data_IF_564778221608
#
_entry.id   IF_564778221608
#
_cell.length_a   1.000
_cell.length_b   1.000
_cell.length_c   1.000
_cell.angle_alpha   90.00
_cell.angle_beta   90.00
_cell.angle_gamma   90.00
#
_symmetry.space_group_name_H-M   'P 1'
#
loop_
_entity.id
_entity.type
_entity.pdbx_description
1 polymer ?
#
# COMPACT_ATOMS: atom_id res chain seq x y z
N UNK A 1 2.89 7.19 37.83
CA UNK A 1 3.66 6.77 36.65
C UNK A 1 2.86 7.07 35.15
N UNK A 2 3.74 6.91 34.31
CA UNK A 2 2.84 7.13 33.00
C UNK A 2 2.88 5.62 32.43
N UNK A 3 2.13 4.98 32.00
CA UNK A 3 1.76 3.52 31.36
C UNK A 3 2.00 4.20 29.44
N UNK A 4 3.04 4.08 28.98
CA UNK A 4 3.13 4.22 27.69
C UNK A 4 3.17 2.67 26.80
N UNK A 5 1.23 3.15 26.37
CA UNK A 5 0.77 2.63 25.34
C UNK A 5 1.15 2.92 24.44
N UNK A 6 2.44 1.95 23.82
CA UNK A 6 3.31 1.88 22.65
C UNK A 6 1.55 1.07 21.63
N UNK A 7 1.25 2.09 20.83
CA UNK A 7 0.27 1.82 19.60
C UNK A 7 1.34 0.47 18.81
N UNK A 8 1.02 -0.55 18.47
CA UNK A 8 1.52 -1.05 17.97
C UNK A 8 0.69 -1.31 16.66
N UNK A 9 1.33 -0.45 16.19
CA UNK A 9 0.69 -0.53 14.40
C UNK A 9 0.73 -1.37 13.92
N UNK A 10 0.03 -2.39 13.38
CA UNK A 10 0.30 -3.78 12.43
C UNK A 10 -0.54 -3.39 10.62
N UNK A 11 0.62 -3.45 10.21
CA UNK A 11 0.72 -2.84 8.66
C UNK A 11 0.34 -4.70 7.55
N UNK A 12 0.11 -4.34 6.67
CA UNK A 12 0.39 -5.30 5.20
C UNK A 12 1.09 -5.25 4.77
N UNK A 13 1.68 -6.32 4.32
CA UNK A 13 2.62 -6.81 2.85
C UNK A 13 2.10 -7.35 1.34
N UNK A 14 2.12 -7.22 0.57
CA UNK A 14 1.72 -7.71 -0.50
C UNK A 14 2.24 -6.90 -1.67
N UNK A 15 2.58 -8.15 -2.99
CA UNK A 15 3.37 -7.90 -3.86
C UNK A 15 1.73 -7.60 -4.59
N UNK A 16 2.18 -6.04 -5.46
CA UNK A 16 1.61 -5.35 -6.57
C UNK A 16 1.52 -6.11 -8.04
N UNK A 17 0.53 -7.47 -8.18
CA UNK A 17 0.66 -8.32 -9.34
C UNK A 17 0.64 -7.68 -10.59
N UNK A 18 1.48 -7.70 -11.51
CA UNK A 18 1.70 -7.56 -12.64
C UNK A 18 1.71 -5.46 -12.94
N UNK A 19 2.14 -5.22 -12.12
CA UNK A 19 2.18 -3.75 -11.60
C UNK A 19 4.38 -3.67 -11.56
N UNK A 20 4.13 -2.47 -12.94
CA UNK A 20 5.96 -2.29 -13.19
C UNK A 20 6.51 -1.12 -12.72
N UNK A 21 5.52 -0.11 -12.06
CA UNK A 21 6.33 0.96 -11.48
C UNK A 21 5.10 1.52 -10.48
N UNK A 22 5.61 2.37 -9.91
CA UNK A 22 4.62 3.37 -8.55
C UNK A 22 3.78 4.01 -9.36
N UNK A 23 3.55 4.82 -10.38
CA UNK A 23 3.12 5.54 -11.75
C UNK A 23 1.99 4.38 -12.32
N UNK A 24 2.46 2.93 -12.81
CA UNK A 24 1.75 2.39 -13.29
C UNK A 24 0.36 1.74 -12.12
N UNK A 25 1.03 1.71 -11.04
CA UNK A 25 -0.05 1.34 -9.89
C UNK A 25 -1.19 2.24 -9.74
N UNK A 26 -0.43 3.50 -9.66
CA UNK A 26 -1.59 4.57 -9.64
C UNK A 26 -2.04 4.81 -10.66
N UNK A 27 -1.88 4.81 -12.11
CA UNK A 27 -3.04 4.75 -13.17
C UNK A 27 -4.19 3.61 -13.39
N UNK A 28 -4.36 2.65 -12.81
CA UNK A 28 -3.93 1.27 -12.79
C UNK A 28 -5.62 1.31 -11.20
N UNK A 29 -5.20 2.47 -10.42
CA UNK A 29 -6.20 2.52 -9.65
C UNK A 29 -6.95 3.54 -9.47
N UNK A 30 -6.79 4.52 -10.40
CA UNK A 30 -7.90 5.76 -11.06
C UNK A 30 -8.55 5.06 -11.90
N UNK A 31 -8.43 4.13 -12.73
CA UNK A 31 -8.72 3.84 -13.70
C UNK A 31 -9.83 2.65 -13.07
N UNK A 32 -9.68 2.12 -12.03
CA UNK A 32 -10.94 1.27 -11.33
C UNK A 32 -11.73 2.19 -10.38
N UNK A 33 -11.22 3.05 -9.97
CA UNK A 33 -12.38 4.19 -9.26
C UNK A 33 -13.10 4.62 -10.10
N UNK A 34 -12.89 5.10 -11.31
CA UNK A 34 -13.63 5.96 -12.31
C UNK A 34 -14.77 4.57 -12.83
N UNK A 35 -13.85 3.75 -12.94
CA UNK A 35 -14.75 2.41 -13.67
C UNK A 35 -16.47 2.32 -12.63
N UNK A 36 -16.09 2.38 -11.41
CA UNK A 36 -16.74 2.12 -10.40
C UNK A 36 -17.84 3.16 -10.26
N UNK A 37 -17.24 3.93 -10.17
CA UNK A 37 -17.92 5.27 -10.48
C UNK A 37 -19.35 5.78 -11.57
N UNK A 38 -18.59 5.16 -12.71
CA UNK A 38 -19.38 5.35 -13.60
C UNK A 38 -20.29 4.45 -13.95
N UNK A 39 -20.21 3.43 -13.45
CA UNK A 39 -21.33 1.90 -13.14
C UNK A 39 -21.88 2.54 -11.98
N UNK A 40 -21.80 3.02 -11.38
CA UNK A 40 -22.72 3.71 -9.79
C UNK A 40 -22.45 2.86 -8.87
N UNK A 41 -21.21 1.91 -8.93
CA UNK A 41 -21.53 1.11 -7.84
C UNK A 41 -21.06 1.47 -6.52
N UNK A 42 -19.81 2.11 -6.79
CA UNK A 42 -19.00 3.13 -5.49
C UNK A 42 -17.81 4.21 -5.63
N UNK A 43 -17.87 5.08 -5.38
CA UNK A 43 -16.09 5.87 -5.43
C UNK A 43 -15.12 5.32 -4.87
N UNK A 44 -15.09 4.08 -4.20
CA UNK A 44 -14.14 3.70 -3.39
C UNK A 44 -12.82 3.54 -3.80
N UNK A 45 -11.69 3.12 -3.72
CA UNK A 45 -10.60 2.21 -4.11
C UNK A 45 -10.69 0.63 -3.09
N UNK A 46 -11.02 -0.18 -3.69
CA UNK A 46 -10.96 -1.54 -3.20
C UNK A 46 -10.08 -2.50 -4.12
N UNK A 47 -9.32 -3.03 -2.92
CA UNK A 47 -8.71 -3.86 -3.16
C UNK A 47 -8.90 -5.80 -2.62
N UNK A 48 -9.49 -6.51 -3.42
CA UNK A 48 -9.82 -8.03 -2.62
C UNK A 48 -8.36 -8.68 -2.66
N UNK A 49 -8.69 -9.72 -1.52
CA UNK A 49 -8.01 -10.65 -1.06
C UNK A 49 -8.82 -11.47 -0.88
N UNK A 50 -8.30 -12.95 -0.41
CA UNK A 50 -8.89 -13.72 -0.10
C UNK A 50 -9.16 -13.93 1.11
N UNK A 51 -8.14 -13.79 2.27
CA UNK A 51 -8.56 -13.94 3.54
C UNK A 51 -8.22 -12.80 4.24
N UNK A 52 -9.22 -12.60 5.40
CA UNK A 52 -9.60 -11.28 5.95
C UNK A 52 -8.57 -11.35 6.76
N UNK A 53 -7.84 -10.40 7.62
CA UNK A 53 -6.90 -10.13 8.37
C UNK A 53 -7.50 -10.31 10.22
N UNK A 54 -6.81 -11.00 10.54
CA UNK A 54 -7.54 -11.55 12.38
C UNK A 54 -7.54 -10.36 13.01
N UNK A 55 -6.36 -9.50 12.62
CA UNK A 55 -5.34 -8.31 13.37
C UNK A 55 -6.40 -7.31 12.86
N UNK A 56 -7.64 -7.65 12.45
CA UNK A 56 -8.33 -6.12 11.66
C UNK A 56 -8.32 -4.79 12.37
N UNK A 57 -8.63 -5.11 13.86
CA UNK A 57 -8.86 -3.97 14.69
C UNK A 57 -7.40 -3.02 14.53
N UNK A 58 -6.49 -4.03 14.88
CA UNK A 58 -5.08 -3.44 14.54
C UNK A 58 -4.46 -2.94 13.60
N UNK A 59 -4.91 -3.19 12.40
CA UNK A 59 -4.70 -2.84 11.06
C UNK A 59 -5.49 -1.17 10.94
N UNK A 60 -6.48 -1.05 11.21
CA UNK A 60 -7.46 -0.28 10.96
C UNK A 60 -7.22 0.77 11.97
N UNK A 61 -5.90 0.76 13.09
CA UNK A 61 -5.56 1.81 13.30
C UNK A 61 -4.60 2.35 13.05
N UNK A 62 -4.47 2.86 11.69
CA UNK A 62 -3.54 3.74 11.60
C UNK A 62 -2.72 2.62 10.39
N UNK A 63 -2.71 1.31 10.22
CA UNK A 63 -2.52 0.26 9.35
C UNK A 63 -2.32 1.31 7.81
N UNK A 64 -1.32 0.67 7.38
CA UNK A 64 -0.91 0.90 5.31
C UNK A 64 -0.87 -0.34 4.70
N UNK A 65 -0.85 -0.61 3.88
CA UNK A 65 -0.63 -1.96 2.55
C UNK A 65 0.58 -1.51 1.87
N UNK A 66 1.82 -1.99 2.28
CA UNK A 66 2.81 -1.73 1.96
C UNK A 66 2.96 -2.94 0.27
N UNK A 67 3.31 -2.16 -0.97
CA UNK A 67 3.21 -2.64 -1.84
C UNK A 67 4.89 -2.72 -2.51
N UNK A 68 4.84 -4.44 -2.82
CA UNK A 68 6.16 -5.01 -3.32
C UNK A 68 6.06 -4.67 -5.12
N UNK A 69 7.03 -3.91 -5.43
CA UNK A 69 7.26 -3.65 -7.08
C UNK A 69 8.45 -4.25 -6.78
N UNK A 70 8.78 -5.31 -8.30
CA UNK A 70 10.05 -5.59 -8.86
C UNK A 70 11.16 -5.47 -7.76
N UNK A 71 10.31 -6.59 -6.63
CA UNK A 71 11.70 -7.16 -5.42
C UNK A 71 11.79 -6.21 -4.49
N UNK A 72 10.98 -5.21 -4.26
CA UNK A 72 11.11 -3.68 -2.95
C UNK A 72 9.74 -3.36 -2.31
N UNK A 73 9.55 -3.15 -1.58
CA UNK A 73 8.35 -2.20 -1.35
C UNK A 73 9.09 -0.82 -1.77
N UNK A 74 8.19 -0.15 -2.35
CA UNK A 74 8.23 1.08 -3.03
C UNK A 74 6.79 1.86 -2.42
N UNK A 75 6.16 1.81 -1.88
CA UNK A 75 4.67 2.64 -1.83
C UNK A 75 4.21 1.71 -0.76
N UNK A 76 3.62 2.94 -0.08
CA UNK A 76 2.06 2.28 0.67
C UNK A 76 1.16 2.95 0.83
N UNK A 77 -0.08 2.81 1.11
CA UNK A 77 -1.29 3.12 1.16
C UNK A 77 -2.51 2.55 2.66
N UNK A 78 -3.02 3.83 3.02
CA UNK A 78 -3.62 3.71 4.00
C UNK A 78 -4.95 2.93 4.16
N UNK A 79 -4.91 1.51 4.83
CA UNK A 79 -6.00 0.90 4.81
C UNK A 79 -6.99 1.87 5.94
N UNK A 80 -8.30 2.55 5.00
CA UNK A 80 -9.45 2.64 5.58
C UNK A 80 -10.73 1.92 6.30
N UNK A 81 -10.87 0.72 4.86
CA UNK A 81 -11.95 -0.01 6.10
C UNK A 81 -11.35 -1.43 5.72
N UNK A 82 -12.28 -2.44 6.08
CA UNK A 82 -12.04 -3.60 5.45
C UNK A 82 -13.90 -4.38 6.08
N UNK A 83 -14.02 -5.05 4.56
CA UNK A 83 -15.72 -5.54 4.62
C UNK A 83 -15.16 -6.73 4.07
N UNK A 84 -16.00 -8.08 4.73
CA UNK A 84 -16.10 -9.53 3.74
C UNK A 84 -16.94 -9.04 3.13
N UNK A 85 -16.86 -9.81 1.81
CA UNK A 85 -17.65 -9.80 0.79
C UNK A 85 -17.45 -11.11 0.37
N UNK A 86 -18.90 -11.37 -0.89
CA UNK A 86 -19.20 -12.57 -1.26
C UNK A 86 -18.79 -12.48 -2.84
N UNK A 87 -17.35 -13.07 -3.27
CA UNK A 87 -17.25 -13.36 -5.00
C UNK A 87 -18.07 -14.15 -5.87
N UNK A 88 -17.79 -14.45 -7.04
CA UNK A 88 -19.01 -14.29 -8.21
C UNK A 88 -19.17 -16.10 -7.89
N UNK A 89 -18.24 -16.45 -7.62
CA UNK A 89 -18.45 -17.81 -7.09
C UNK A 89 -18.73 -18.73 -5.57
N UNK A 90 -19.12 -17.50 -4.98
CA UNK A 90 -19.52 -17.42 -3.75
C UNK A 90 -18.75 -17.97 -2.77
N UNK A 91 -17.19 -17.67 -2.64
CA UNK A 91 -16.32 -17.54 -2.10
C UNK A 91 -16.38 -16.44 -1.11
N UNK A 92 -15.83 -16.77 0.23
CA UNK A 92 -15.64 -15.57 0.58
C UNK A 92 -14.49 -14.58 0.26
N UNK A 93 -14.53 -13.38 0.19
CA UNK A 93 -13.24 -12.73 0.06
C UNK A 93 -13.44 -11.45 0.98
N UNK A 94 -12.32 -10.62 1.20
CA UNK A 94 -11.69 -9.19 2.06
C UNK A 94 -11.45 -8.20 1.17
N UNK A 95 -12.68 -7.79 1.20
CA UNK A 95 -12.56 -6.06 0.56
C UNK A 95 -11.53 -4.96 1.18
N UNK A 96 -10.62 -4.82 1.08
CA UNK A 96 -9.68 -3.55 1.40
C UNK A 96 -10.15 -2.31 0.63
N UNK A 97 -10.61 -1.35 1.63
CA UNK A 97 -10.94 0.20 1.36
C UNK A 97 -9.59 0.79 1.77
N UNK A 98 -8.59 1.31 0.87
CA UNK A 98 -7.78 1.88 0.75
C UNK A 98 -7.86 3.76 0.42
N UNK A 99 -7.35 4.33 1.10
CA UNK A 99 -6.55 5.80 0.51
C UNK A 99 -6.17 5.64 -0.49
N UNK A 100 -6.57 6.30 -1.96
CA UNK A 100 -6.21 6.47 -2.83
C UNK A 100 -4.39 7.24 -3.13
N UNK A 101 -4.34 8.16 -1.99
CA UNK A 101 -2.82 8.53 -2.19
C UNK A 101 -2.00 7.47 -1.89
N UNK A 102 -1.08 7.50 -2.75
CA UNK A 102 0.08 6.47 -2.73
C UNK A 102 1.50 7.15 -1.67
N UNK A 103 1.62 6.75 -0.90
CA UNK A 103 2.62 7.62 0.02
C UNK A 103 4.34 6.57 -0.82
N UNK A 104 5.38 7.60 -1.29
CA UNK A 104 6.46 6.70 -1.35
C UNK A 104 7.69 6.45 -0.20
N UNK A 105 8.18 5.56 -0.59
CA UNK A 105 9.06 4.87 1.32
C UNK A 105 10.42 4.44 0.41
N UNK A 106 11.20 4.80 1.12
CA UNK A 106 12.19 4.37 1.14
C UNK A 106 12.41 2.64 0.68
N UNK A 107 13.49 2.38 -0.24
CA UNK A 107 13.57 1.06 -0.77
C UNK A 107 13.59 0.14 -0.12
N UNK A 108 12.58 -0.73 0.18
CA UNK A 108 13.22 -2.12 1.09
C UNK A 108 13.35 -3.09 0.41
N UNK A 109 13.96 -3.82 0.17
CA UNK A 109 14.47 -5.73 -0.84
C UNK A 109 13.20 -6.19 -0.02
N UNK A 110 11.84 -7.11 -0.83
CA UNK A 110 11.46 -8.20 0.09
C UNK A 110 11.61 -9.32 -1.44
N UNK A 111 11.59 -10.69 -0.39
CA UNK A 111 11.30 -11.77 -0.92
C UNK A 111 10.10 -11.92 -1.51
N UNK A 112 10.12 -12.84 -2.70
CA UNK A 112 8.11 -12.51 -2.84
C UNK A 112 7.75 -13.38 -2.48
N UNK A 113 6.01 -13.10 -2.33
CA UNK A 113 5.34 -13.86 -0.82
C UNK A 113 3.98 -13.97 -2.32
N UNK A 114 3.11 -14.87 -1.17
CA UNK A 114 1.69 -15.30 -1.82
C UNK A 114 0.60 -14.33 -1.02
N UNK A 115 -0.34 -13.43 -1.41
CA UNK A 115 -0.96 -13.02 -0.68
C UNK A 115 -0.70 -11.85 0.60
N UNK A 116 -1.11 -11.54 1.37
CA UNK A 116 -0.70 -10.37 2.08
C UNK A 116 0.17 -10.77 3.17
N UNK A 117 1.05 -10.21 4.12
CA UNK A 117 1.60 -10.78 5.45
C UNK A 117 1.82 -9.77 6.17
N UNK A 118 1.43 -10.17 7.64
CA UNK A 118 1.28 -8.92 8.36
C UNK A 118 3.17 -8.26 8.50
N UNK A 119 3.32 -6.86 8.60
CA UNK A 119 4.15 -6.20 8.84
C UNK A 119 4.06 -5.35 10.01
N UNK A 120 5.37 -5.38 11.53
CA UNK A 120 4.94 -4.56 12.38
C UNK A 120 5.76 -3.13 12.00
N UNK A 121 5.24 -2.20 13.11
CA UNK A 121 5.73 -0.84 12.49
C UNK A 121 7.14 -0.60 12.20
N UNK A 122 7.98 -1.33 12.73
CA UNK A 122 9.16 -1.22 13.42
C UNK A 122 10.06 -1.97 12.03
N UNK A 123 9.24 -2.87 11.29
CA UNK A 123 10.23 -3.72 10.31
C UNK A 123 9.61 -3.16 8.76
N UNK A 124 8.83 -1.75 8.33
CA UNK A 124 8.20 -1.37 7.65
C UNK A 124 9.42 0.16 7.00
N UNK A 125 9.72 0.31 5.86
CA UNK A 125 10.64 0.79 5.53
C UNK A 125 10.16 2.67 5.84
N UNK A 126 10.63 3.56 5.89
CA UNK A 126 10.28 4.75 6.43
C UNK A 126 9.71 5.65 4.93
N UNK A 127 8.57 6.64 4.97
CA UNK A 127 8.43 7.35 3.92
C UNK A 127 9.59 8.04 3.12
N UNK A 128 9.63 8.24 2.02
CA UNK A 128 10.73 8.68 1.23
C UNK A 128 10.89 10.66 1.65
N UNK A 129 11.56 10.87 2.21
CA UNK A 129 11.73 12.90 2.22
C UNK A 129 11.78 13.06 0.80
N UNK A 130 11.60 13.34 0.11
CA UNK A 130 11.56 14.61 -1.27
C UNK A 130 12.35 15.12 -1.36
N UNK A 131 12.09 16.35 -0.05
CA UNK A 131 12.93 17.53 -0.05
C UNK A 131 14.01 17.44 0.65
N UNK A 132 14.11 16.24 1.45
CA UNK A 132 15.46 16.16 2.14
C UNK A 132 16.80 14.95 0.75
N UNK A 133 15.76 14.32 -0.10
CA UNK A 133 16.53 13.34 -0.43
C UNK A 133 17.12 14.74 -1.88
N UNK A 134 16.34 15.47 -2.16
CA UNK A 134 16.34 16.41 -3.55
C UNK A 134 18.03 17.28 -3.05
N UNK A 135 17.72 17.54 -1.61
CA UNK A 135 18.70 19.04 -1.00
C UNK A 135 20.13 18.04 -1.37
N UNK A 136 20.51 16.57 -0.79
CA UNK A 136 21.47 15.70 -0.64
C UNK A 136 21.99 15.37 -1.55
N UNK A 137 21.28 15.38 -2.70
CA UNK A 137 22.24 14.81 -3.94
C UNK A 137 21.98 15.42 -5.14
N UNK A 138 23.56 15.32 -5.86
CA UNK A 138 23.93 16.03 -6.95
C UNK A 138 22.51 15.86 -7.71
N UNK A 139 22.47 17.07 -8.74
CA UNK A 139 20.75 17.76 -9.71
C UNK A 139 20.89 16.38 -10.41
N UNK A 140 21.87 15.41 -11.15
CA UNK A 140 21.85 14.31 -12.07
C UNK A 140 21.10 13.51 -11.15
N UNK A 141 21.51 13.04 -10.05
CA UNK A 141 21.17 11.65 -9.57
C UNK A 141 19.55 11.76 -8.82
N UNK A 142 19.13 13.29 -8.64
CA UNK A 142 17.91 13.43 -8.58
C UNK A 142 16.70 13.44 -9.77
N UNK A 143 17.59 13.81 -10.79
CA UNK A 143 16.82 13.82 -12.14
C UNK A 143 16.30 12.09 -12.45
N UNK A 144 17.85 11.09 -12.00
CA UNK A 144 17.36 9.65 -12.52
C UNK A 144 16.67 9.54 -11.65
N UNK A 145 16.36 9.34 -10.27
CA UNK A 145 15.98 8.97 -9.25
C UNK A 145 14.29 9.56 -9.58
N UNK A 146 14.04 10.90 -10.35
CA UNK A 146 12.27 11.15 -10.61
C UNK A 146 12.12 10.02 -12.19
N UNK A 147 13.10 9.76 -12.84
CA UNK A 147 12.52 9.32 -14.16
C UNK A 147 12.44 7.77 -13.67
N UNK A 148 13.28 7.68 -12.76
CA UNK A 148 12.58 6.04 -12.04
C UNK A 148 11.42 5.75 -10.95
N UNK A 149 10.55 7.42 -10.99
CA UNK A 149 9.52 7.24 -10.33
C UNK A 149 9.67 7.18 -9.03
N UNK A 150 10.99 7.60 -8.30
CA UNK A 150 11.32 7.45 -6.94
C UNK A 150 11.52 8.58 -6.37
N UNK A 151 11.00 9.48 -6.59
CA UNK A 151 10.75 10.98 -6.50
C UNK A 151 9.70 11.87 -7.26
#
# INVERSE_FOLDING_TARGET
VRIHIIKMTIHLVKIAVGIESIDHLRDLQLERICRAKEEGVHDKLIHLTRNTPRRRNEVLQNGSIYWIIKGYIRVRQHIIGMEKVVGRNGQQLCALVLDPLLKKTILLPHKPIQGWRYKEEEAVPNDLNEDEIKSSLPSSMAEELRSLGLL
#
